data_IF_397344656538
#
_entry.id   IF_397344656538
#
_cell.length_a   1.000
_cell.length_b   1.000
_cell.length_c   1.000
_cell.angle_alpha   90.00
_cell.angle_beta   90.00
_cell.angle_gamma   90.00
#
_symmetry.space_group_name_H-M   'P 1'
#
loop_
_entity.id
_entity.type
_entity.pdbx_description
1 polymer ?
#
# COMPACT_ATOMS: atom_id res chain seq x y z
N UNK A 1 19.09 1.14 -0.25
CA UNK A 1 18.50 2.54 0.26
C UNK A 1 18.70 2.80 2.24
N UNK A 2 18.98 1.88 2.63
CA UNK A 2 19.23 2.42 3.93
C UNK A 2 20.66 2.07 4.53
N UNK A 3 21.06 2.51 5.03
CA UNK A 3 22.48 2.45 5.61
C UNK A 3 23.19 3.90 4.78
N UNK A 4 24.28 3.61 4.56
CA UNK A 4 25.49 4.75 3.55
C UNK A 4 24.46 5.37 2.87
N UNK A 5 24.86 6.93 2.58
CA UNK A 5 24.56 7.87 2.04
C UNK A 5 25.81 8.55 1.12
N UNK A 6 26.23 8.48 -0.05
CA UNK A 6 27.40 9.19 -0.43
C UNK A 6 27.26 10.25 -0.28
N UNK A 7 28.12 11.30 -0.37
CA UNK A 7 28.40 12.63 -0.01
C UNK A 7 27.74 13.44 -1.36
N UNK A 8 27.85 15.15 -1.40
CA UNK A 8 27.12 15.54 -2.58
C UNK A 8 28.74 15.52 -3.41
N UNK A 9 28.01 15.01 -4.66
CA UNK A 9 28.74 14.96 -5.93
C UNK A 9 29.43 13.39 -5.67
N UNK A 10 29.10 12.58 -4.85
CA UNK A 10 30.06 11.60 -4.87
C UNK A 10 29.84 10.37 -5.77
N UNK A 11 30.47 9.60 -6.12
CA UNK A 11 30.04 8.43 -7.00
C UNK A 11 29.72 7.28 -6.08
N UNK A 12 28.75 6.75 -6.51
CA UNK A 12 28.49 5.58 -5.89
C UNK A 12 27.60 4.20 -6.74
N UNK A 13 28.56 3.21 -6.44
CA UNK A 13 28.20 2.19 -7.09
C UNK A 13 27.48 0.86 -6.69
N UNK A 14 26.32 0.23 -6.78
CA UNK A 14 25.04 -0.37 -5.93
C UNK A 14 24.92 -1.35 -6.89
N UNK A 15 24.43 -2.48 -5.85
CA UNK A 15 23.54 -3.15 -6.53
C UNK A 15 22.11 -3.40 -6.17
N UNK A 16 21.66 -2.09 -5.64
CA UNK A 16 20.05 -2.17 -5.00
C UNK A 16 19.63 -1.34 -6.36
N UNK A 17 18.37 -1.87 -7.01
CA UNK A 17 17.62 -1.45 -8.12
C UNK A 17 16.84 -0.59 -7.46
N UNK A 18 16.83 -0.37 -6.09
CA UNK A 18 15.63 1.62 -5.91
C UNK A 18 16.78 2.53 -5.62
N UNK A 19 17.28 3.34 -6.51
CA UNK A 19 18.39 4.19 -6.33
C UNK A 19 18.42 5.30 -7.37
N UNK A 20 16.97 5.77 -7.77
CA UNK A 20 16.44 7.21 -8.34
C UNK A 20 17.05 8.12 -7.67
N UNK A 21 17.40 9.38 -8.44
CA UNK A 21 17.89 10.27 -8.23
C UNK A 21 17.26 10.61 -6.52
N UNK A 22 18.39 11.37 -5.32
CA UNK A 22 18.21 11.63 -4.11
C UNK A 22 17.55 10.91 -3.40
N UNK A 23 16.87 9.22 -3.80
CA UNK A 23 16.77 8.37 -2.82
C UNK A 23 17.56 8.07 -1.57
N UNK A 24 19.13 8.24 -1.90
CA UNK A 24 19.81 7.81 -0.88
C UNK A 24 20.82 8.63 -0.65
N UNK A 25 20.56 9.99 -0.42
CA UNK A 25 21.04 11.30 -0.07
C UNK A 25 21.34 12.17 -1.02
N UNK A 26 22.50 12.86 -1.17
CA UNK A 26 22.13 13.73 -1.67
C UNK A 26 21.60 13.91 -3.22
N UNK A 27 20.81 14.74 -3.78
CA UNK A 27 20.24 14.99 -5.04
C UNK A 27 21.31 14.66 -6.60
N UNK A 28 22.83 15.47 -6.15
CA UNK A 28 23.61 15.79 -7.30
C UNK A 28 24.67 14.58 -6.72
N UNK A 29 24.63 13.41 -5.64
CA UNK A 29 25.07 12.05 -5.86
C UNK A 29 25.23 11.20 -7.34
N UNK A 30 25.97 10.68 -7.96
CA UNK A 30 25.91 10.07 -9.00
C UNK A 30 25.45 8.49 -8.80
N UNK A 31 24.84 7.61 -9.03
CA UNK A 31 24.13 6.98 -8.54
C UNK A 31 24.59 5.74 -9.72
N UNK A 32 25.05 4.76 -9.76
CA UNK A 32 25.45 3.00 -10.75
C UNK A 32 24.60 2.29 -10.14
N UNK A 33 23.89 1.56 -10.84
CA UNK A 33 23.42 0.26 -10.80
C UNK A 33 24.59 -0.75 -11.34
N UNK A 34 24.97 -1.34 -10.28
CA UNK A 34 25.63 -2.60 -11.33
C UNK A 34 25.51 -4.23 -10.57
N UNK A 35 26.09 -5.31 -11.27
CA UNK A 35 26.06 -6.45 -11.03
C UNK A 35 26.63 -6.68 -9.37
N UNK A 36 26.75 -7.66 -8.79
CA UNK A 36 27.19 -7.66 -7.49
C UNK A 36 28.97 -8.15 -8.00
N UNK A 37 29.09 -8.81 -8.93
CA UNK A 37 30.48 -8.79 -9.45
C UNK A 37 30.98 -7.58 -10.08
N UNK A 38 30.73 -7.04 -10.80
CA UNK A 38 30.99 -5.50 -11.14
C UNK A 38 31.28 -4.42 -9.67
N UNK A 39 30.55 -4.56 -8.78
CA UNK A 39 30.37 -4.11 -7.24
C UNK A 39 31.75 -4.79 -6.81
N UNK A 40 31.97 -5.95 -6.35
CA UNK A 40 33.15 -6.43 -6.05
C UNK A 40 34.64 -5.79 -6.72
N UNK A 41 34.52 -6.19 -7.88
CA UNK A 41 35.46 -5.67 -8.69
C UNK A 41 36.17 -4.05 -8.47
N UNK A 42 35.00 -3.70 -8.54
CA UNK A 42 35.32 -2.02 -8.57
C UNK A 42 35.76 -1.47 -7.17
N UNK A 43 35.46 -2.36 -6.07
CA UNK A 43 35.76 -2.13 -4.67
C UNK A 43 37.64 -2.63 -4.56
N UNK A 44 37.42 -3.89 -5.43
CA UNK A 44 39.02 -3.90 -5.16
C UNK A 44 40.05 -3.29 -6.29
N UNK A 45 39.66 -2.80 -7.46
CA UNK A 45 40.52 -2.02 -8.31
C UNK A 45 40.22 -0.66 -7.21
N UNK A 46 39.25 0.05 -6.22
CA UNK A 46 39.14 1.09 -6.17
C UNK A 46 38.37 2.21 -7.51
N UNK A 47 38.57 1.77 -8.59
CA UNK A 47 37.67 2.52 -9.99
C UNK A 47 36.88 1.61 -10.73
N UNK A 48 35.88 2.10 -11.01
CA UNK A 48 34.83 1.53 -11.80
C UNK A 48 35.41 0.31 -13.01
N UNK A 49 35.22 -0.97 -12.26
CA UNK A 49 35.83 -1.77 -13.49
C UNK A 49 35.05 -3.02 -13.44
N UNK A 50 34.89 -3.66 -14.12
CA UNK A 50 33.96 -5.32 -14.05
C UNK A 50 35.06 -6.01 -13.97
N UNK A 51 34.30 -7.34 -13.64
CA UNK A 51 35.23 -8.62 -13.10
C UNK A 51 35.73 -9.16 -14.13
N UNK A 52 35.81 -8.87 -15.65
CA UNK A 52 36.37 -9.56 -16.64
C UNK A 52 37.87 -8.38 -16.97
N UNK A 53 37.61 -7.48 -16.61
CA UNK A 53 39.11 -6.42 -16.45
C UNK A 53 39.71 -6.83 -15.59
N UNK A 54 39.65 -7.58 -14.46
CA UNK A 54 40.42 -7.95 -13.06
C UNK A 54 40.60 -9.42 -13.76
N UNK A 55 39.85 -10.50 -14.21
CA UNK A 55 40.31 -11.83 -14.21
C UNK A 55 40.38 -12.42 -15.22
N UNK A 56 40.58 -11.16 -16.83
CA UNK A 56 40.32 -11.70 -17.53
C UNK A 56 39.56 -12.78 -18.16
N UNK A 57 38.66 -13.34 -17.63
CA UNK A 57 37.41 -14.30 -18.29
C UNK A 57 36.18 -13.73 -17.96
N UNK A 58 35.77 -14.47 -18.94
CA UNK A 58 34.75 -14.24 -19.36
C UNK A 58 33.53 -14.62 -17.81
N UNK A 59 32.75 -14.00 -17.77
CA UNK A 59 31.35 -13.73 -16.59
C UNK A 59 30.59 -15.03 -16.59
N UNK A 60 30.64 -15.83 -17.39
CA UNK A 60 30.14 -17.30 -17.21
C UNK A 60 30.59 -18.51 -17.18
N UNK A 61 32.71 -17.88 -17.21
CA UNK A 61 33.09 -19.14 -16.56
C UNK A 61 33.47 -18.50 -14.99
N UNK A 62 33.30 -17.88 -14.24
CA UNK A 62 32.92 -17.79 -12.95
C UNK A 62 31.59 -17.90 -12.12
N UNK A 63 30.48 -18.34 -12.52
CA UNK A 63 29.81 -18.53 -12.49
C UNK A 63 29.45 -20.00 -11.91
N UNK A 64 30.33 -20.72 -11.79
CA UNK A 64 30.61 -21.85 -11.12
C UNK A 64 30.87 -22.19 -9.69
N UNK A 65 29.99 -21.63 -9.26
CA UNK A 65 29.97 -21.77 -7.31
C UNK A 65 29.49 -23.07 -6.80
N UNK A 66 29.97 -23.76 -6.70
CA UNK A 66 29.92 -24.99 -5.88
C UNK A 66 29.29 -24.67 -4.60
N UNK A 67 28.22 -24.84 -4.10
CA UNK A 67 27.63 -24.67 -2.89
C UNK A 67 28.00 -25.60 -2.14
N UNK A 68 28.39 -25.11 -0.99
CA UNK A 68 28.96 -25.86 0.21
C UNK A 68 28.79 -27.23 0.83
N UNK A 69 29.37 -28.07 0.73
CA UNK A 69 28.78 -28.93 1.45
C UNK A 69 28.01 -28.83 2.66
N UNK A 70 28.17 -27.81 3.42
CA UNK A 70 27.64 -27.33 4.78
C UNK A 70 27.53 -25.99 4.94
N UNK A 71 26.30 -25.66 4.94
CA UNK A 71 26.22 -24.47 5.33
C UNK A 71 26.41 -23.37 7.01
N UNK A 72 27.09 -22.67 7.24
CA UNK A 72 27.36 -21.77 8.50
C UNK A 72 25.69 -21.30 8.61
N UNK A 73 25.21 -22.00 9.79
CA UNK A 73 24.15 -21.53 10.36
C UNK A 73 23.71 -21.40 11.91
N UNK A 74 23.78 -20.18 12.16
CA UNK A 74 24.01 -19.93 13.82
C UNK A 74 22.07 -19.35 13.96
N UNK A 75 21.80 -20.57 14.45
CA UNK A 75 20.18 -20.02 14.97
C UNK A 75 20.24 -19.52 16.59
N UNK A 76 21.50 -19.03 17.09
CA UNK A 76 21.28 -19.05 18.39
C UNK A 76 20.62 -17.73 18.83
N UNK A 77 20.09 -16.81 18.06
CA UNK A 77 19.57 -15.85 17.95
C UNK A 77 17.89 -15.62 17.73
N UNK A 78 17.89 -16.70 17.15
CA UNK A 78 15.62 -17.16 17.33
C UNK A 78 15.40 -17.49 18.65
N UNK A 79 14.27 -16.66 18.97
CA UNK A 79 13.42 -16.82 19.79
C UNK A 79 12.26 -17.39 19.55
N UNK A 80 12.39 -18.98 20.57
CA UNK A 80 11.04 -19.39 20.38
C UNK A 80 10.58 -19.34 20.92
N UNK A 81 8.62 -19.59 19.92
CA UNK A 81 7.32 -19.03 20.74
C UNK A 81 7.34 -20.41 21.65
N UNK A 82 6.84 -19.24 22.67
CA UNK A 82 5.96 -19.57 24.20
C UNK A 82 5.38 -20.97 24.28
N UNK A 83 5.38 -22.07 25.55
CA UNK A 83 3.98 -22.94 25.21
C UNK A 83 2.85 -22.03 25.33
N UNK A 84 1.49 -22.77 24.92
CA UNK A 84 0.43 -22.43 24.46
C UNK A 84 -0.14 -21.90 25.48
N UNK A 85 0.75 -22.18 26.95
CA UNK A 85 -0.35 -22.37 28.55
C UNK A 85 0.71 -20.71 29.33
N UNK A 86 1.28 -20.08 28.08
CA UNK A 86 2.32 -18.92 28.16
C UNK A 86 1.45 -18.23 27.54
N UNK A 87 0.94 -18.30 26.66
CA UNK A 87 0.73 -17.19 25.55
C UNK A 87 0.06 -16.22 25.86
N UNK A 88 -1.19 -16.65 26.53
CA UNK A 88 -2.30 -15.97 27.03
C UNK A 88 -1.73 -14.75 28.29
N UNK A 89 -0.78 -14.93 28.95
CA UNK A 89 0.00 -14.17 30.09
C UNK A 89 1.11 -13.07 28.74
N UNK A 90 0.98 -13.67 28.04
CA UNK A 90 1.90 -12.35 26.95
C UNK A 90 1.38 -11.03 26.83
N UNK A 91 2.34 -10.29 27.70
CA UNK A 91 1.64 -8.52 27.17
C UNK A 91 2.74 -8.03 26.18
N UNK A 92 2.08 -7.32 25.08
CA UNK A 92 2.07 -7.03 23.82
C UNK A 92 2.74 -5.31 24.45
N UNK A 93 3.94 -4.94 24.41
CA UNK A 93 4.88 -4.30 24.93
C UNK A 93 5.17 -3.23 23.54
N UNK A 94 4.35 -2.13 23.57
CA UNK A 94 4.60 -1.42 22.29
C UNK A 94 5.75 -0.18 22.98
N UNK A 95 6.45 0.05 21.59
CA UNK A 95 7.10 1.71 22.26
C UNK A 95 5.97 2.58 22.15
N UNK A 96 6.79 4.11 22.54
CA UNK A 96 5.40 4.95 21.87
C UNK A 96 4.77 5.55 20.76
N UNK A 97 5.55 5.38 19.65
CA UNK A 97 5.08 5.95 18.74
C UNK A 97 4.46 4.77 17.80
N UNK A 98 4.14 3.45 18.42
CA UNK A 98 3.50 2.19 17.82
C UNK A 98 2.58 2.16 18.14
N UNK A 99 1.20 2.34 17.64
CA UNK A 99 -0.06 2.60 17.97
C UNK A 99 -0.97 0.94 17.44
N UNK A 100 -1.89 0.37 18.02
CA UNK A 100 -2.65 -0.42 17.70
C UNK A 100 -2.76 -0.70 16.28
N UNK A 101 -2.76 -1.73 15.64
CA UNK A 101 -3.34 -1.83 13.89
C UNK A 101 -4.96 -1.59 14.02
N UNK A 102 -5.48 -0.34 13.23
CA UNK A 102 -6.94 -0.20 12.98
C UNK A 102 -7.56 -1.55 12.39
N UNK A 103 -8.43 -2.28 12.70
CA UNK A 103 -9.17 -3.44 12.32
C UNK A 103 -10.68 -2.47 11.45
N UNK A 104 -10.67 -2.88 10.31
CA UNK A 104 -12.13 -2.34 9.56
C UNK A 104 -13.06 -2.65 9.73
N UNK A 105 -14.10 -3.04 9.87
CA UNK A 105 -15.26 -3.06 10.14
C UNK A 105 -15.97 -4.15 8.66
N UNK A 106 -16.86 -4.98 9.14
CA UNK A 106 -17.82 -5.83 7.89
C UNK A 106 -18.47 -4.30 7.34
N UNK A 107 -18.62 -4.53 6.23
CA UNK A 107 -19.86 -3.78 4.96
C UNK A 107 -21.13 -3.51 5.85
N UNK A 108 -22.05 -2.81 5.81
CA UNK A 108 -23.53 -2.20 6.27
C UNK A 108 -24.05 -3.53 5.46
N UNK A 109 -25.29 -3.11 5.46
CA UNK A 109 -26.54 -3.76 5.16
C UNK A 109 -26.55 -2.59 3.87
N UNK A 110 -26.84 -1.60 4.24
CA UNK A 110 -27.02 -0.40 3.96
C UNK A 110 -25.83 0.63 3.78
N UNK A 111 -25.28 1.04 2.58
CA UNK A 111 -24.13 2.50 2.85
C UNK A 111 -24.82 3.73 2.52
N UNK A 112 -24.59 4.82 3.55
CA UNK A 112 -24.80 6.32 3.23
C UNK A 112 -23.66 6.66 3.94
N UNK A 113 -23.39 7.53 3.23
CA UNK A 113 -22.28 7.84 3.10
C UNK A 113 -22.03 9.21 2.27
N UNK A 114 -21.12 10.47 2.13
CA UNK A 114 -20.37 11.55 1.42
C UNK A 114 -19.34 11.16 0.79
N UNK A 115 -19.22 11.73 -0.49
CA UNK A 115 -17.93 11.80 -1.24
C UNK A 115 -16.87 13.09 -0.41
N UNK A 116 -16.02 12.37 0.07
CA UNK A 116 -14.98 12.92 0.73
C UNK A 116 -13.59 13.62 -0.48
N UNK A 117 -13.95 12.95 -1.30
CA UNK A 117 -12.67 13.27 -2.25
C UNK A 117 -13.00 12.97 -3.65
N UNK A 118 -13.18 14.35 -4.61
CA UNK A 118 -13.05 14.18 -6.04
C UNK A 118 -12.15 13.67 -7.07
N UNK A 119 -11.19 12.93 -7.21
CA UNK A 119 -9.72 12.73 -7.35
C UNK A 119 -10.00 12.69 -9.43
N UNK A 120 -8.89 13.06 -9.91
CA UNK A 120 -8.38 13.80 -11.14
C UNK A 120 -7.76 12.50 -11.45
N UNK A 121 -7.45 12.01 -12.51
CA UNK A 121 -6.75 10.76 -12.75
C UNK A 121 -4.93 10.68 -12.60
N UNK A 122 -4.91 9.43 -12.59
CA UNK A 122 -3.38 9.03 -12.34
C UNK A 122 -3.07 9.74 -10.81
N UNK A 123 -3.93 9.18 -9.97
CA UNK A 123 -3.79 9.75 -8.60
C UNK A 123 -2.25 8.28 -8.12
N UNK A 124 -1.53 8.88 -7.12
CA UNK A 124 -0.37 7.87 -6.91
C UNK A 124 -0.88 7.10 -5.31
N UNK A 125 0.03 6.34 -5.15
CA UNK A 125 0.00 5.88 -3.60
C UNK A 125 0.89 7.01 -2.57
N UNK A 126 1.62 8.03 -3.40
CA UNK A 126 2.32 9.09 -2.63
C UNK A 126 1.97 10.17 -2.38
N UNK A 127 0.52 10.62 -3.46
CA UNK A 127 -0.61 11.61 -3.39
C UNK A 127 -1.59 10.97 -1.98
N UNK A 128 -2.17 9.98 -2.22
CA UNK A 128 -2.61 9.20 -1.27
C UNK A 128 -2.17 9.23 0.61
N UNK A 129 -0.91 8.78 -0.02
CA UNK A 129 -0.33 8.48 1.59
C UNK A 129 1.30 9.02 1.40
N UNK A 130 1.61 10.06 1.64
CA UNK A 130 3.70 10.73 1.36
C UNK A 130 4.31 9.67 2.08
N UNK A 131 5.41 9.57 1.00
CA UNK A 131 6.36 8.76 1.41
C UNK A 131 8.09 9.24 1.42
N UNK A 132 8.31 9.97 2.49
CA UNK A 132 9.50 10.71 2.97
C UNK A 132 10.28 10.34 4.36
N UNK A 133 11.48 10.76 4.89
CA UNK A 133 12.10 10.37 5.84
C UNK A 133 11.38 10.64 7.32
N UNK A 134 10.35 12.04 7.17
CA UNK A 134 9.37 12.25 8.16
C UNK A 134 8.37 11.46 8.22
N UNK A 135 7.94 10.99 6.65
CA UNK A 135 6.07 10.02 7.10
C UNK A 135 7.15 8.76 7.14
N UNK A 136 8.20 8.36 7.15
CA UNK A 136 8.68 6.87 7.44
C UNK A 136 8.25 6.97 9.07
N UNK A 137 8.73 7.92 9.82
CA UNK A 137 8.85 7.67 11.02
C UNK A 137 7.07 7.58 12.11
N UNK A 138 6.46 7.62 10.96
CA UNK A 138 5.24 7.64 11.76
C UNK A 138 4.56 6.25 10.99
N UNK A 139 5.04 5.47 10.53
CA UNK A 139 4.23 4.30 9.78
C UNK A 139 3.17 3.35 10.72
N UNK A 140 3.97 3.49 11.89
CA UNK A 140 3.26 2.17 12.97
C UNK A 140 2.31 3.10 14.15
N UNK A 141 1.62 4.60 13.46
CA UNK A 141 0.90 5.77 14.39
C UNK A 141 0.18 6.01 13.62
N UNK A 142 -1.22 5.09 13.17
CA UNK A 142 -2.17 5.43 12.20
C UNK A 142 -2.75 6.85 12.05
N UNK A 143 -3.11 6.72 13.63
CA UNK A 143 -4.06 7.93 13.57
C UNK A 143 -3.04 9.63 13.50
N UNK A 144 -1.98 9.31 13.73
CA UNK A 144 -0.95 10.43 13.44
C UNK A 144 -0.53 10.80 11.74
N UNK A 145 -0.22 9.15 11.18
CA UNK A 145 -0.02 9.04 9.86
C UNK A 145 -1.53 9.74 8.82
N UNK A 146 -2.64 9.06 9.23
CA UNK A 146 -4.10 9.56 8.35
C UNK A 146 -3.93 11.08 8.70
N UNK A 147 -3.73 12.05 9.57
CA UNK A 147 -3.78 13.11 9.31
C UNK A 147 -3.22 13.87 7.91
N UNK A 148 -2.26 13.04 7.24
CA UNK A 148 -1.37 13.43 6.05
C UNK A 148 -2.06 12.93 4.76
N UNK A 149 -3.23 12.38 4.88
CA UNK A 149 -4.02 11.41 3.62
C UNK A 149 -4.09 12.50 2.97
N UNK A 150 -3.97 12.37 1.62
CA UNK A 150 -3.60 13.32 0.39
C UNK A 150 -3.11 14.61 0.87
N UNK A 151 -2.46 14.98 1.72
CA UNK A 151 -2.40 16.30 2.23
C UNK A 151 -1.54 17.31 1.29
N UNK A 152 -0.98 16.59 -0.35
CA UNK A 152 -0.41 17.21 -1.54
C UNK A 152 -1.52 17.29 -2.23
N UNK A 153 -2.43 16.97 -2.40
CA UNK A 153 -3.51 16.50 -3.17
C UNK A 153 -4.93 17.63 -3.15
N UNK A 154 -5.14 16.92 -1.89
CA UNK A 154 -5.94 18.02 -1.21
C UNK A 154 -5.90 17.86 0.71
N UNK A 155 -5.25 19.03 0.96
CA UNK A 155 -5.22 19.21 2.24
C UNK A 155 -5.95 19.07 3.28
N UNK A 156 -7.48 19.64 3.14
CA UNK A 156 -8.44 19.50 4.08
C UNK A 156 -8.89 17.91 3.97
N UNK A 157 -8.58 17.11 3.08
CA UNK A 157 -9.46 15.74 2.78
C UNK A 157 -9.79 14.94 4.16
N UNK A 158 -8.46 14.70 5.34
CA UNK A 158 -8.20 14.41 6.35
C UNK A 158 -9.34 14.50 7.44
N UNK A 159 -9.29 16.16 7.83
CA UNK A 159 -10.65 16.86 8.57
C UNK A 159 -11.88 16.67 7.59
N UNK A 160 -12.55 16.57 6.47
CA UNK A 160 -13.34 16.49 6.03
C UNK A 160 -14.00 14.95 6.13
N UNK A 161 -12.82 13.89 5.76
CA UNK A 161 -13.03 12.56 5.89
C UNK A 161 -13.82 12.27 7.27
N UNK A 162 -13.24 12.76 7.94
CA UNK A 162 -13.01 12.32 9.36
C UNK A 162 -14.45 12.97 10.07
N UNK A 163 -14.87 14.26 9.80
CA UNK A 163 -16.03 14.85 10.43
C UNK A 163 -17.15 14.09 8.97
N UNK A 164 -17.33 13.18 8.38
CA UNK A 164 -18.27 12.10 7.91
C UNK A 164 -18.36 11.41 8.41
N UNK A 165 -17.13 10.91 9.32
CA UNK A 165 -17.49 9.67 9.77
C UNK A 165 -17.29 8.60 9.12
N UNK A 166 -18.02 8.47 7.63
CA UNK A 166 -18.45 7.36 6.72
C UNK A 166 -18.23 8.20 5.44
N UNK A 167 -17.39 7.68 4.21
CA UNK A 167 -17.09 8.27 3.16
C UNK A 167 -16.76 7.50 1.98
N UNK A 168 -17.16 8.09 0.78
CA UNK A 168 -16.48 7.19 -0.88
C UNK A 168 -15.67 8.23 -1.52
N UNK A 169 -14.34 7.55 -1.91
CA UNK A 169 -13.71 8.25 -2.58
C UNK A 169 -13.74 8.12 -4.16
N UNK A 170 -14.18 9.24 -5.17
CA UNK A 170 -14.35 9.11 -6.03
C UNK A 170 -12.84 9.47 -6.82
N UNK A 171 -12.67 8.49 -8.00
CA UNK A 171 -11.11 8.92 -8.35
C UNK A 171 -11.52 8.71 -10.43
N UNK A 172 -10.57 9.22 -10.60
CA UNK A 172 -10.43 9.39 -12.19
C UNK A 172 -9.54 8.13 -12.76
N UNK A 173 -9.25 7.32 -14.17
CA UNK A 173 -8.23 6.82 -14.49
C UNK A 173 -7.59 6.51 -13.36
N UNK A 174 -6.59 4.95 -13.78
CA UNK A 174 -5.33 4.88 -13.02
C UNK A 174 -5.36 4.98 -11.59
N UNK A 175 -6.20 5.05 -10.68
CA UNK A 175 -6.68 5.38 -9.20
C UNK A 175 -4.91 4.43 -8.84
N UNK A 176 -4.44 5.36 -7.68
CA UNK A 176 -3.30 4.30 -6.81
C UNK A 176 -2.16 3.40 -7.34
N UNK A 177 -1.94 4.46 -8.66
CA UNK A 177 -0.59 3.70 -9.44
C UNK A 177 0.62 3.92 -8.70
N UNK A 178 1.83 3.58 -9.02
CA UNK A 178 3.15 3.45 -8.03
C UNK A 178 3.17 2.71 -7.29
N UNK A 179 4.19 2.74 -6.36
CA UNK A 179 4.46 1.53 -5.07
C UNK A 179 3.65 1.06 -4.41
N UNK A 180 3.68 -0.54 -4.12
CA UNK A 180 2.84 -0.91 -3.19
C UNK A 180 2.81 -0.95 -1.53
N UNK A 181 1.79 0.22 -1.47
CA UNK A 181 1.92 0.65 -0.01
C UNK A 181 0.60 0.72 0.69
N UNK A 182 0.13 -0.38 1.56
CA UNK A 182 -0.47 -0.70 2.13
C UNK A 182 -1.18 0.55 2.73
N UNK A 183 -0.13 1.68 3.39
CA UNK A 183 -0.93 2.74 4.07
C UNK A 183 -1.68 3.65 2.94
N UNK A 184 -1.62 3.59 1.84
CA UNK A 184 -2.32 4.23 0.94
C UNK A 184 -4.07 3.45 1.17
N UNK A 185 -4.16 2.56 1.76
CA UNK A 185 -5.53 1.93 1.83
C UNK A 185 -5.76 2.08 3.47
N UNK A 186 -4.83 1.78 4.29
CA UNK A 186 -4.84 1.85 6.18
C UNK A 186 -5.81 3.68 6.07
N UNK A 187 -4.64 4.54 5.49
CA UNK A 187 -5.11 5.95 6.31
C UNK A 187 -6.54 6.30 5.81
N UNK A 188 -6.93 5.85 4.94
CA UNK A 188 -8.54 6.14 3.94
C UNK A 188 -9.59 5.51 5.17
N UNK A 189 -9.23 4.22 5.28
CA UNK A 189 -9.76 3.21 5.70
C UNK A 189 -9.96 4.10 7.12
N UNK A 190 -8.79 4.18 8.18
CA UNK A 190 -8.77 4.62 9.03
C UNK A 190 -9.81 5.76 9.08
N UNK A 191 -9.80 6.55 8.31
CA UNK A 191 -10.50 8.11 8.24
C UNK A 191 -12.10 7.91 7.84
N UNK A 192 -12.57 6.27 7.68
CA UNK A 192 -13.71 6.31 7.05
C UNK A 192 -13.90 5.95 6.12
N UNK A 193 -13.27 6.17 5.27
CA UNK A 193 -13.38 5.79 3.79
C UNK A 193 -14.04 4.04 3.70
N UNK A 194 -15.08 3.83 2.95
CA UNK A 194 -15.91 2.36 3.01
C UNK A 194 -15.52 1.72 1.86
N UNK A 195 -15.77 2.92 0.80
CA UNK A 195 -15.51 2.72 -0.66
C UNK A 195 -14.57 3.58 -1.49
N UNK A 196 -14.21 3.25 -2.84
CA UNK A 196 -13.39 3.87 -3.63
C UNK A 196 -14.04 3.54 -5.52
N UNK A 197 -15.16 4.39 -6.04
CA UNK A 197 -15.37 4.18 -7.30
C UNK A 197 -14.17 4.62 -8.06
N UNK A 198 -13.75 4.06 -9.08
CA UNK A 198 -12.72 4.66 -9.96
C UNK A 198 -13.25 4.73 -11.56
N UNK A 199 -12.73 5.75 -12.71
CA UNK A 199 -12.59 5.09 -13.61
C UNK A 199 -12.27 3.68 -13.61
N UNK A 200 -10.93 3.70 -13.51
CA UNK A 200 -9.87 2.65 -13.55
C UNK A 200 -8.98 2.52 -12.23
N UNK A 201 -8.44 1.28 -12.00
CA UNK A 201 -7.55 0.82 -10.88
C UNK A 201 -6.54 0.59 -10.59
N UNK A 202 -5.56 1.20 -10.17
CA UNK A 202 -3.87 0.10 -10.39
C UNK A 202 -3.90 -1.19 -9.48
N UNK A 203 -3.80 -2.43 -10.10
CA UNK A 203 -3.93 -3.85 -9.67
C UNK A 203 -3.82 -4.03 -8.01
N UNK A 204 -2.20 -3.26 -7.64
CA UNK A 204 -1.84 -3.73 -6.58
C UNK A 204 -2.49 -2.39 -5.40
N UNK A 205 -2.71 -1.42 -5.70
CA UNK A 205 -3.71 -1.07 -5.15
C UNK A 205 -5.20 -0.98 -4.64
N UNK A 206 -5.92 -1.76 -5.49
CA UNK A 206 -6.93 -2.81 -5.80
C UNK A 206 -7.14 -3.35 -4.37
N UNK A 207 -5.65 -4.47 -4.72
CA UNK A 207 -5.97 -5.46 -3.53
C UNK A 207 -5.92 -4.86 -2.09
N UNK A 208 -5.08 -4.07 -1.95
CA UNK A 208 -4.81 -3.06 -0.77
C UNK A 208 -5.85 -2.51 -0.49
N UNK A 209 -6.92 -1.93 -1.00
CA UNK A 209 -8.23 -1.59 -0.52
C UNK A 209 -8.94 -3.11 -0.11
N UNK A 210 -9.08 -4.05 -0.83
CA UNK A 210 -9.83 -5.28 -0.63
C UNK A 210 -9.12 -5.85 0.89
N UNK A 211 -7.73 -5.90 1.01
CA UNK A 211 -7.15 -6.48 2.38
C UNK A 211 -7.68 -5.45 3.46
N UNK A 212 -7.85 -4.48 3.57
CA UNK A 212 -8.23 -3.40 4.52
C UNK A 212 -9.51 -3.00 4.43
N UNK A 213 -10.59 -3.93 3.68
CA UNK A 213 -12.03 -3.97 3.73
C UNK A 213 -12.55 -2.69 3.66
N UNK A 214 -11.99 -1.66 2.29
CA UNK A 214 -13.03 -1.09 1.41
C UNK A 214 -12.85 -1.62 0.07
N UNK A 215 -14.35 -1.18 -0.15
CA UNK A 215 -14.75 -1.71 -1.46
C UNK A 215 -14.09 -1.14 -2.75
N UNK A 216 -13.21 -1.44 -3.60
CA UNK A 216 -13.03 -1.19 -4.79
C UNK A 216 -13.94 -1.25 -5.91
N UNK A 217 -14.46 -0.23 -6.71
CA UNK A 217 -15.53 -0.11 -7.57
C UNK A 217 -15.22 0.74 -8.55
N UNK A 218 -15.11 0.49 -9.58
CA UNK A 218 -15.26 0.41 -11.30
C UNK A 218 -16.78 1.51 -11.84
N UNK A 219 -17.07 2.59 -12.38
CA UNK A 219 -17.74 3.12 -12.97
C UNK A 219 -18.10 2.56 -14.35
N UNK A 220 -19.67 1.90 -14.00
CA UNK A 220 -20.23 0.87 -15.22
C UNK A 220 -20.06 1.73 -16.44
N UNK A 221 -20.64 3.55 -16.45
CA UNK A 221 -20.33 4.17 -17.33
C UNK A 221 -19.46 5.24 -17.22
N UNK A 222 -18.30 5.22 -17.49
CA UNK A 222 -17.24 6.06 -16.86
C UNK A 222 -17.53 7.57 -17.09
N UNK A 223 -18.53 8.06 -17.69
CA UNK A 223 -19.35 9.38 -17.83
C UNK A 223 -19.53 9.99 -16.57
N UNK A 224 -20.63 9.25 -15.94
CA UNK A 224 -21.18 9.26 -14.71
C UNK A 224 -19.91 9.70 -13.90
N UNK A 225 -18.60 9.57 -13.61
CA UNK A 225 -17.83 10.39 -13.11
C UNK A 225 -17.89 12.15 -13.11
N UNK A 226 -18.40 12.26 -14.05
CA UNK A 226 -18.40 13.88 -14.43
C UNK A 226 -19.61 14.58 -13.73
N UNK A 227 -20.88 13.40 -13.47
CA UNK A 227 -22.18 14.27 -12.72
C UNK A 227 -21.68 14.46 -11.52
N UNK A 228 -21.08 13.82 -10.38
CA UNK A 228 -20.75 13.35 -9.36
C UNK A 228 -20.05 14.66 -8.50
N UNK A 229 -20.22 15.46 -7.14
CA UNK A 229 -19.28 16.39 -6.93
C UNK A 229 -18.92 15.85 -5.56
N UNK A 230 -18.04 16.63 -5.16
CA UNK A 230 -17.47 16.59 -3.90
C UNK A 230 -18.38 17.13 -2.68
N UNK A 231 -18.76 16.26 -1.78
CA UNK A 231 -19.66 16.67 -0.51
C UNK A 231 -21.27 15.53 -0.82
N UNK A 232 -21.53 15.35 -2.34
CA UNK A 232 -22.95 14.31 -2.56
C UNK A 232 -22.87 13.19 -1.30
N UNK A 233 -24.33 13.21 -1.38
CA UNK A 233 -24.55 12.36 -0.29
C UNK A 233 -24.92 10.64 -1.31
N UNK A 234 -24.28 10.12 -1.49
CA UNK A 234 -24.73 8.69 -1.80
C UNK A 234 -25.42 7.62 -1.15
N UNK A 235 -26.07 7.27 -1.51
CA UNK A 235 -27.19 5.68 -0.57
C UNK A 235 -26.85 4.47 -1.77
N UNK A 236 -26.36 3.42 -0.87
CA UNK A 236 -26.36 2.21 -1.38
C UNK A 236 -26.90 1.17 -1.18
N UNK A 237 -27.99 0.72 -1.38
CA UNK A 237 -29.30 -0.02 -0.91
C UNK A 237 -28.69 -1.68 -0.84
N UNK A 238 -29.04 -2.06 -0.11
CA UNK A 238 -28.27 -3.83 0.78
C UNK A 238 -27.36 -3.81 -0.35
N UNK A 239 -25.99 -2.94 0.19
CA UNK A 239 -24.72 -3.16 -0.15
C UNK A 239 -23.97 -4.71 0.02
N UNK A 240 -24.38 -4.77 0.96
CA UNK A 240 -23.86 -6.43 0.92
C UNK A 240 -24.64 -7.44 0.16
N UNK A 241 -25.26 -7.84 -0.11
CA UNK A 241 -25.95 -7.83 -1.18
C UNK A 241 -25.31 -7.87 -2.58
N UNK A 242 -25.18 -6.29 -2.93
CA UNK A 242 -24.69 -5.95 -4.07
C UNK A 242 -23.58 -5.82 -4.19
N UNK A 243 -22.49 -6.24 -2.93
CA UNK A 243 -20.68 -6.64 -3.32
C UNK A 243 -20.80 -7.90 -4.05
N UNK A 244 -21.89 -9.06 -3.41
CA UNK A 244 -21.82 -10.32 -3.81
C UNK A 244 -22.49 -10.76 -5.32
N UNK A 245 -23.68 -9.59 -5.63
CA UNK A 245 -23.59 -9.81 -6.99
C UNK A 245 -22.36 -9.25 -8.30
N UNK A 246 -21.71 -8.58 -7.47
CA UNK A 246 -20.65 -7.89 -8.40
C UNK A 246 -21.02 -6.52 -9.37
N UNK A 247 -22.29 -6.18 -9.02
CA UNK A 247 -22.81 -5.05 -9.25
C UNK A 247 -24.06 -4.17 -8.45
N UNK A 248 -23.07 -2.88 -8.47
CA UNK A 248 -24.04 -1.73 -7.57
C UNK A 248 -24.66 -0.60 -7.93
N UNK A 249 -25.54 -0.43 -7.95
CA UNK A 249 -26.41 0.88 -8.27
C UNK A 249 -26.31 1.52 -6.66
N UNK A 250 -26.05 2.46 -6.94
CA UNK A 250 -26.19 4.28 -6.51
C UNK A 250 -26.73 5.25 -6.40
N UNK A 251 -27.60 5.56 -5.26
CA UNK A 251 -28.17 6.38 -5.12
C UNK A 251 -27.39 8.00 -4.79
N UNK A 252 -27.60 9.32 -6.02
CA UNK A 252 -26.90 10.57 -5.52
C UNK A 252 -28.52 10.82 -4.64
N UNK A 253 -28.54 11.43 -3.50
CA UNK A 253 -29.42 11.95 -2.64
C UNK A 253 -29.23 13.25 -3.25
N UNK A 254 -28.15 13.65 -3.32
CA UNK A 254 -27.78 15.11 -3.46
C UNK A 254 -28.70 15.95 -4.81
N UNK A 255 -28.56 15.14 -5.63
CA UNK A 255 -28.75 15.67 -7.40
C UNK A 255 -29.82 14.83 -7.59
N UNK A 256 -30.27 13.64 -7.03
CA UNK A 256 -31.88 12.89 -7.54
C UNK A 256 -31.67 11.85 -8.63
N UNK A 257 -29.93 11.59 -9.15
CA UNK A 257 -29.46 10.87 -10.12
C UNK A 257 -29.00 9.31 -9.45
N UNK A 258 -28.57 8.44 -10.14
CA UNK A 258 -28.84 6.73 -10.18
C UNK A 258 -27.48 6.38 -11.01
N UNK A 259 -26.50 5.81 -10.76
CA UNK A 259 -25.36 5.33 -11.39
C UNK A 259 -25.04 4.26 -11.22
N UNK A 260 -24.40 3.02 -11.85
CA UNK A 260 -24.19 1.81 -11.63
C UNK A 260 -22.31 1.63 -11.46
N UNK A 261 -22.23 0.93 -10.87
CA UNK A 261 -20.50 0.47 -10.46
C UNK A 261 -20.51 -0.89 -10.75
N UNK A 262 -19.50 -1.61 -10.83
CA UNK A 262 -18.84 -2.86 -10.83
C UNK A 262 -17.30 -3.28 -10.19
N UNK A 263 -18.34 -4.62 -9.61
CA UNK A 263 -16.85 -5.01 -8.78
C UNK A 263 -16.22 -6.20 -9.55
N UNK A 264 -14.81 -5.52 -10.00
CA UNK A 264 -14.06 -6.93 -10.80
C UNK A 264 -13.24 -7.38 -9.55
N UNK A 265 -13.76 -8.35 -8.99
CA UNK A 265 -13.39 -9.28 -8.13
C UNK A 265 -13.85 -11.11 -8.29
N UNK A 266 -12.86 -11.31 -7.63
CA UNK A 266 -12.93 -13.32 -7.65
C UNK A 266 -14.19 -13.23 -6.56
N UNK A 267 -14.72 -14.56 -6.35
CA UNK A 267 -15.82 -15.00 -5.17
C UNK A 267 -14.51 -14.87 -3.62
N UNK A 268 -13.47 -15.40 -3.76
CA UNK A 268 -12.62 -15.04 -2.55
C UNK A 268 -12.31 -13.45 -2.00
N UNK A 269 -12.47 -12.90 -3.13
CA UNK A 269 -11.58 -11.62 -2.62
C UNK A 269 -13.33 -10.52 -2.55
N UNK A 270 -14.42 -11.55 -3.18
CA UNK A 270 -15.73 -10.75 -2.41
C UNK A 270 -16.20 -11.33 -0.78
N UNK A 271 -15.43 -12.62 -0.74
CA UNK A 271 -15.24 -12.96 1.03
C UNK A 271 -14.09 -12.09 2.37
N UNK A 272 -13.47 -11.86 1.22
CA UNK A 272 -12.33 -11.06 1.97
C UNK A 272 -12.84 -9.41 2.64
N UNK A 273 -13.47 -8.77 1.59
CA UNK A 273 -14.45 -7.81 1.73
C UNK A 273 -15.78 -7.85 2.82
N UNK A 274 -16.40 -8.86 2.40
CA UNK A 274 -17.98 -9.40 3.41
C UNK A 274 -17.12 -9.49 4.71
N UNK A 275 -15.85 -10.17 5.00
CA UNK A 275 -15.35 -10.31 6.20
C UNK A 275 -14.58 -8.85 6.97
N UNK A 276 -14.84 -7.91 6.05
CA UNK A 276 -14.16 -6.63 6.84
C UNK A 276 -12.49 -6.21 6.26
N UNK A 277 -12.07 -7.36 5.66
CA UNK A 277 -10.37 -7.76 5.09
C UNK A 277 -9.93 -8.78 5.58
N UNK A 278 -8.66 -8.93 5.15
CA UNK A 278 -7.96 -10.27 4.89
C UNK A 278 -7.41 -10.39 6.31
N UNK A 279 -6.94 -9.88 7.48
CA UNK A 279 -7.23 -10.12 8.63
C UNK A 279 -8.22 -10.79 9.30
N UNK A 280 -9.52 -10.33 9.10
CA UNK A 280 -10.69 -10.73 10.14
C UNK A 280 -11.43 -12.00 8.63
N UNK A 281 -10.80 -12.20 7.72
CA UNK A 281 -10.85 -13.12 7.21
C UNK A 281 -9.91 -14.16 7.32
N UNK A 282 -8.83 -14.30 7.46
CA UNK A 282 -8.21 -15.26 8.00
C UNK A 282 -8.60 -15.66 9.54
N UNK A 283 -8.56 -14.98 10.43
CA UNK A 283 -8.84 -15.07 11.63
C UNK A 283 -10.19 -16.00 12.01
N UNK A 284 -10.99 -15.53 11.08
CA UNK A 284 -12.60 -16.51 10.71
C UNK A 284 -12.03 -17.99 9.95
N UNK A 285 -11.10 -18.33 9.27
CA UNK A 285 -10.77 -19.76 8.52
C UNK A 285 -9.48 -19.87 9.97
N UNK A 286 -9.05 -19.58 10.39
CA UNK A 286 -8.33 -20.07 11.98
C UNK A 286 -9.03 -20.50 13.01
N UNK A 287 -10.46 -20.35 12.79
CA UNK A 287 -11.15 -20.52 14.15
C UNK A 287 -12.09 -21.97 13.52
N UNK A 288 -11.77 -22.22 12.21
CA UNK A 288 -12.44 -23.97 12.21
C UNK A 288 -11.52 -24.82 11.91
N UNK A 289 -10.34 -24.56 12.39
CA UNK A 289 -9.06 -25.53 12.38
C UNK A 289 -9.19 -25.68 14.03
#
# INVERSE_FOLDING_TARGET
GIGQTPPTNGISVRTSNRNFKGRSGSANAQLYLVSPETAAATAIAGTFTTAEDIMGTEVSELANVHEPEHYFIDDSMFIKPLPDEELEKVEIVRGPNIKPLPIPEKPEENLDAKISLKAGDNITTDDITPASAKFSSMRSNMPLMAQYAYCRYDPEFSKRAQSYGKSIIIGGENYGQGSSREHAAITPMFLGVKAVIAKSMARIHKNNLINHGIVPMIFANPADYDKLNLSDELYIPNFREQIKSKHVTIEDKTTGISFDAVLELSDDEIEVILEGGQLRYVQRELKKI
#
